data_IF_856698045932
#
_entry.id   IF_856698045932
#
_cell.length_a   1.000
_cell.length_b   1.000
_cell.length_c   1.000
_cell.angle_alpha   90.00
_cell.angle_beta   90.00
_cell.angle_gamma   90.00
#
_symmetry.space_group_name_H-M   'P 1'
#
loop_
_entity.id
_entity.type
_entity.pdbx_description
1 polymer ?
#
# COMPACT_ATOMS: atom_id res chain seq x y z
N UNK A 1 15.29 -1.70 12.63
CA UNK A 1 16.46 -2.69 12.17
C UNK A 1 15.79 -3.43 10.64
N UNK A 2 16.01 -3.68 9.16
CA UNK A 2 14.95 -4.39 8.09
C UNK A 2 14.72 -5.59 8.45
N UNK A 3 13.77 -6.28 8.87
CA UNK A 3 13.25 -7.54 8.89
C UNK A 3 13.95 -8.63 7.20
N UNK A 4 13.58 -9.70 7.74
CA UNK A 4 13.89 -10.90 6.22
C UNK A 4 12.55 -10.19 5.34
N UNK A 5 13.26 -9.86 3.85
CA UNK A 5 12.20 -9.43 2.88
C UNK A 5 11.47 -10.93 2.58
N UNK A 6 10.11 -9.54 1.74
CA UNK A 6 9.07 -10.75 1.70
C UNK A 6 9.43 -11.17 0.51
N UNK A 7 10.05 -10.13 -0.62
CA UNK A 7 10.17 -10.64 -2.32
C UNK A 7 10.60 -10.16 -2.50
N UNK A 8 11.76 -10.34 -3.12
CA UNK A 8 13.04 -9.81 -4.02
C UNK A 8 12.45 -9.79 -5.32
N UNK A 9 12.51 -8.67 -6.33
CA UNK A 9 12.50 -9.08 -7.78
C UNK A 9 13.69 -8.20 -8.58
N UNK A 10 13.57 -8.09 -9.67
CA UNK A 10 15.22 -7.41 -10.37
C UNK A 10 14.80 -5.75 -10.00
N UNK A 11 13.28 -5.13 -9.88
CA UNK A 11 13.54 -3.79 -9.67
C UNK A 11 13.35 -3.67 -8.23
N UNK A 12 12.85 -4.21 -7.19
CA UNK A 12 12.99 -3.74 -6.07
C UNK A 12 12.87 -4.95 -4.93
N UNK A 13 13.09 -4.47 -3.36
CA UNK A 13 12.97 -5.38 -2.23
C UNK A 13 11.37 -4.94 -1.90
N UNK A 14 10.68 -6.04 -1.82
CA UNK A 14 9.51 -5.84 -0.57
C UNK A 14 10.10 -5.87 0.53
N UNK A 15 9.90 -5.20 1.40
CA UNK A 15 9.76 -4.91 3.32
C UNK A 15 8.51 -5.41 3.80
N UNK A 16 7.62 -4.76 3.48
CA UNK A 16 6.00 -4.45 4.12
C UNK A 16 4.54 -4.72 3.73
N UNK A 17 4.37 -5.19 3.51
CA UNK A 17 2.80 -5.26 2.45
C UNK A 17 1.51 -4.97 3.40
N UNK A 18 0.74 -4.90 3.54
CA UNK A 18 -1.33 -4.67 3.82
C UNK A 18 -1.43 -4.84 2.46
N UNK A 19 -2.27 -6.11 2.87
CA UNK A 19 -3.33 -6.41 2.02
C UNK A 19 -5.13 -6.52 2.48
N UNK A 20 -5.77 -6.23 1.38
CA UNK A 20 -7.23 -5.65 1.45
C UNK A 20 -7.79 -6.29 0.29
N UNK A 21 -8.39 -7.94 0.60
CA UNK A 21 -8.70 -8.39 -0.17
C UNK A 21 -10.99 -8.01 -0.06
N UNK A 22 -11.33 -7.68 -1.50
CA UNK A 22 -13.08 -7.41 -1.34
C UNK A 22 -13.82 -8.89 -2.00
N UNK A 23 -15.11 -8.21 -1.97
CA UNK A 23 -15.96 -9.56 -2.37
C UNK A 23 -16.23 -9.95 -3.57
N UNK A 24 -15.20 -8.90 -4.45
CA UNK A 24 -15.60 -9.08 -5.61
C UNK A 24 -14.33 -10.03 -6.12
N UNK A 25 -13.42 -10.28 -4.96
CA UNK A 25 -12.36 -11.07 -5.78
C UNK A 25 -10.97 -10.57 -6.03
N UNK A 26 -11.23 -8.80 -5.88
CA UNK A 26 -10.03 -7.91 -5.96
C UNK A 26 -9.10 -7.99 -4.84
N UNK A 27 -7.89 -7.54 -5.03
CA UNK A 27 -6.51 -7.99 -3.79
C UNK A 27 -6.30 -6.38 -4.26
N UNK A 28 -5.71 -5.59 -2.77
CA UNK A 28 -5.57 -3.88 -2.83
C UNK A 28 -4.24 -4.49 -1.76
N UNK A 29 -3.25 -3.61 -2.16
CA UNK A 29 -2.12 -3.47 -1.28
C UNK A 29 -1.19 -2.62 -1.22
N UNK A 30 -0.70 -1.77 0.23
CA UNK A 30 0.33 -0.90 0.12
C UNK A 30 1.47 -1.70 0.69
N UNK A 31 2.59 -1.00 -0.30
CA UNK A 31 3.66 -2.02 -0.35
C UNK A 31 4.84 -1.07 0.10
N UNK A 32 5.47 -1.42 1.03
CA UNK A 32 7.07 -0.94 1.38
C UNK A 32 7.76 -1.22 0.65
N UNK A 33 8.88 -0.80 -0.01
CA UNK A 33 9.78 -1.16 -1.08
C UNK A 33 10.37 -0.33 -0.87
N UNK A 34 12.18 -0.30 -1.31
CA UNK A 34 13.44 -0.50 -1.88
C UNK A 34 13.40 -0.46 -3.23
N UNK A 35 14.02 0.48 -3.62
CA UNK A 35 14.39 0.50 -5.25
C UNK A 35 15.56 0.29 -5.14
N UNK A 36 15.87 -0.96 -5.79
CA UNK A 36 17.09 -1.27 -6.26
C UNK A 36 18.63 0.03 -6.68
N UNK A 37 18.02 0.84 -7.72
CA UNK A 37 18.65 1.74 -8.78
C UNK A 37 19.07 3.19 -8.11
N UNK A 38 17.78 3.49 -6.95
CA UNK A 38 18.24 4.59 -6.09
C UNK A 38 18.69 4.15 -4.45
N UNK A 39 18.30 3.13 -4.07
CA UNK A 39 18.54 2.55 -2.30
C UNK A 39 17.05 3.10 -1.76
N UNK A 40 16.29 4.26 -2.26
CA UNK A 40 14.76 4.49 -1.41
C UNK A 40 14.19 3.72 -1.15
N UNK A 41 13.47 3.85 0.32
CA UNK A 41 12.19 3.49 0.29
C UNK A 41 11.16 4.26 0.05
N UNK A 42 10.37 3.67 -0.77
CA UNK A 42 9.12 4.06 -1.54
C UNK A 42 7.60 3.36 -1.15
N UNK A 43 6.70 4.46 -1.30
CA UNK A 43 5.54 3.52 -1.04
C UNK A 43 4.42 3.47 -2.18
N UNK A 44 4.47 1.99 -2.55
CA UNK A 44 3.62 1.59 -3.74
C UNK A 44 2.33 0.64 -3.51
N UNK A 45 0.86 1.82 -3.84
CA UNK A 45 0.02 1.26 -3.97
C UNK A 45 -0.29 0.51 -4.82
N UNK A 46 -0.73 -0.82 -4.61
CA UNK A 46 -0.81 -2.08 -5.87
C UNK A 46 -2.46 -2.95 -6.31
N UNK A 47 -3.05 -3.20 -7.23
CA UNK A 47 -3.93 -3.71 -7.12
C UNK A 47 -3.38 -5.17 -7.93
N UNK A 48 -4.30 -5.76 -7.63
CA UNK A 48 -4.59 -7.27 -8.29
C UNK A 48 -5.52 -7.54 -8.47
N UNK A 49 -6.04 -8.51 -9.72
CA UNK A 49 -7.28 -8.83 -10.17
C UNK A 49 -6.91 -10.43 -10.29
N UNK A 50 -8.01 -11.24 -9.66
CA UNK A 50 -7.91 -12.43 -9.57
C UNK A 50 -8.39 -12.82 -11.24
N UNK A 51 -7.82 -13.33 -11.82
CA UNK A 51 -8.22 -13.87 -13.61
C UNK A 51 -8.51 -15.60 -13.73
N UNK A 52 -9.87 -15.70 -14.47
CA UNK A 52 -10.49 -16.73 -14.48
C UNK A 52 -9.85 -17.84 -14.46
N UNK A 53 -8.58 -18.21 -14.30
CA UNK A 53 -7.68 -19.54 -13.85
C UNK A 53 -7.43 -19.11 -12.06
N UNK A 54 -8.36 -18.54 -11.40
CA UNK A 54 -7.92 -18.14 -10.19
C UNK A 54 -6.89 -17.38 -9.34
N UNK A 55 -5.69 -17.24 -10.87
CA UNK A 55 -4.44 -16.60 -9.79
C UNK A 55 -5.29 -15.14 -10.10
N UNK A 56 -4.15 -14.92 -9.08
CA UNK A 56 -4.27 -12.96 -8.58
C UNK A 56 -3.09 -12.39 -9.92
N UNK A 57 -3.68 -11.77 -10.78
CA UNK A 57 -2.37 -10.85 -11.31
C UNK A 57 -2.21 -9.00 -11.26
N UNK A 58 -1.22 -8.66 -11.12
CA UNK A 58 -0.96 -7.80 -11.13
C UNK A 58 -1.21 -6.81 -12.51
N UNK A 59 -1.99 -5.67 -12.29
CA UNK A 59 -2.77 -4.28 -12.92
C UNK A 59 -1.20 -3.22 -12.90
N UNK A 60 -0.63 -2.88 -14.04
CA UNK A 60 -0.06 -2.01 -13.94
C UNK A 60 -1.08 -0.72 -14.20
N UNK A 61 -0.52 0.49 -13.49
CA UNK A 61 -0.72 1.28 -12.91
C UNK A 61 -2.31 1.55 -12.08
N UNK A 62 -2.18 0.97 -10.86
CA UNK A 62 -3.33 0.65 -10.29
C UNK A 62 -3.87 2.15 -9.58
N UNK A 63 -3.28 3.17 -9.50
CA UNK A 63 -4.19 4.31 -8.63
C UNK A 63 -5.23 4.48 -9.12
N UNK A 64 -6.62 3.77 -9.48
CA UNK A 64 -7.99 4.26 -9.44
C UNK A 64 -8.62 3.48 -8.43
N UNK A 65 -8.73 4.20 -7.41
CA UNK A 65 -9.44 3.70 -5.80
C UNK A 65 -10.64 5.11 -5.92
N UNK A 66 -11.71 3.71 -5.30
CA UNK A 66 -12.66 5.05 -4.66
C UNK A 66 -12.27 5.61 -3.29
N UNK A 67 -12.34 6.51 -2.98
CA UNK A 67 -12.49 7.15 -1.49
C UNK A 67 -12.92 5.85 0.01
N UNK A 68 -13.74 5.11 -0.48
CA UNK A 68 -13.78 4.12 0.66
C UNK A 68 -12.97 3.05 0.39
N UNK A 69 -13.08 2.71 -0.57
CA UNK A 69 -12.20 1.72 -0.92
C UNK A 69 -10.68 1.85 -0.32
N UNK A 70 -9.91 3.30 -0.29
CA UNK A 70 -9.00 3.45 -0.12
C UNK A 70 -9.07 3.99 1.95
N UNK A 71 -9.90 4.30 2.19
CA UNK A 71 -10.09 3.92 3.50
C UNK A 71 -10.64 2.66 4.34
N UNK A 72 -10.98 1.93 3.85
CA UNK A 72 -10.87 0.59 4.24
C UNK A 72 -9.46 -0.13 4.00
N UNK A 73 -8.18 0.24 3.38
CA UNK A 73 -6.94 0.13 3.34
C UNK A 73 -6.33 0.89 4.73
N UNK A 74 -6.50 1.92 4.98
CA UNK A 74 -6.14 2.54 6.05
C UNK A 74 -6.59 1.88 7.10
N UNK A 75 -7.70 1.05 7.28
CA UNK A 75 -8.78 0.53 8.78
C UNK A 75 -7.59 -0.55 9.10
N UNK A 76 -6.96 -1.34 8.31
CA UNK A 76 -6.57 -2.80 8.28
C UNK A 76 -5.75 -2.45 9.34
N UNK A 77 -5.12 -3.50 10.27
CA UNK A 77 -4.33 -3.56 11.53
C UNK A 77 -3.16 -3.60 11.00
N UNK A 78 -1.98 -3.79 10.06
CA UNK A 78 -0.96 -3.68 9.52
C UNK A 78 -1.04 -2.41 9.24
N UNK A 79 -1.29 -1.33 8.48
CA UNK A 79 -1.22 0.29 8.15
C UNK A 79 0.05 0.27 8.87
N UNK A 80 0.11 0.47 10.15
CA UNK A 80 1.30 0.95 11.20
C UNK A 80 2.22 0.31 10.79
N UNK A 81 2.44 -0.80 10.22
CA UNK A 81 3.50 -1.78 9.91
C UNK A 81 4.26 -0.98 8.49
N UNK A 82 3.02 -0.45 7.75
CA UNK A 82 4.05 0.32 6.50
C UNK A 82 3.90 1.37 6.58
N UNK A 83 3.60 2.23 7.47
CA UNK A 83 3.74 4.10 7.53
C UNK A 83 4.31 4.11 9.36
N UNK A 84 5.68 5.01 9.48
CA UNK A 84 5.85 5.71 10.45
C UNK A 84 4.80 6.14 11.37
N UNK A 85 5.56 6.24 12.75
CA UNK A 85 4.05 7.14 13.42
C UNK A 85 4.47 8.29 13.65
N UNK A 86 5.19 8.80 13.06
CA UNK A 86 5.73 10.16 12.61
C UNK A 86 5.23 10.62 11.20
N UNK A 87 4.76 9.86 10.21
CA UNK A 87 4.37 10.08 9.08
C UNK A 87 2.68 10.57 9.10
N UNK A 88 2.29 9.10 10.27
CA UNK A 88 0.80 9.42 10.46
C UNK A 88 0.09 10.12 11.21
N UNK A 89 1.25 10.66 12.44
CA UNK A 89 1.14 11.90 13.12
C UNK A 89 0.67 13.55 12.13
N UNK A 90 1.87 13.60 11.35
CA UNK A 90 2.04 14.31 10.50
C UNK A 90 1.16 14.65 9.08
N UNK A 91 0.45 13.23 9.05
CA UNK A 91 -0.81 13.14 8.13
C UNK A 91 -1.97 13.62 8.94
N UNK A 92 -2.35 13.21 9.76
CA UNK A 92 -3.22 13.75 10.99
C UNK A 92 -3.16 15.20 10.68
N UNK A 93 -2.37 15.48 10.81
CA UNK A 93 -2.29 17.35 11.38
C UNK A 93 -2.50 17.47 10.05
N UNK A 94 -2.25 17.28 8.37
CA UNK A 94 -2.16 17.68 7.57
C UNK A 94 -3.86 17.85 7.00
N UNK A 95 -4.68 16.74 7.36
CA UNK A 95 -5.85 16.37 7.32
C UNK A 95 -7.07 17.30 7.94
N UNK A 96 -6.35 17.29 9.50
CA UNK A 96 -7.32 17.85 10.42
C UNK A 96 -7.16 19.51 9.87
N UNK A 97 -6.13 19.98 9.03
CA UNK A 97 -6.18 21.39 8.74
C UNK A 97 -7.02 21.34 7.95
N UNK A 98 -6.76 20.59 6.65
CA UNK A 98 -8.17 20.80 5.37
C UNK A 98 -9.34 20.48 5.94
N UNK A 99 -9.73 19.77 6.87
CA UNK A 99 -10.94 20.03 6.88
C UNK A 99 -11.30 20.88 7.72
N UNK A 100 -10.83 21.86 8.50
CA UNK A 100 -11.43 22.95 9.12
C UNK A 100 -10.72 24.21 7.87
N UNK A 101 -10.25 23.97 6.69
CA UNK A 101 -10.77 25.07 5.61
C UNK A 101 -11.93 24.68 5.04
N UNK A 102 -12.84 23.68 4.73
CA UNK A 102 -13.77 23.42 4.39
C UNK A 102 -14.93 23.69 4.83
#
# INVERSE_FOLDING_TARGET
>A
MKGKPIKVTDYCVLWKQVINDNEHGERYAIEKIEVKSTGNEEIRFTYYKKSDDGKFRFVPRPLDLSESALLELFKKEGITEVFSANFLNELRDVLDELCRRK
#
